data_IF_668938567786
#
_entry.id   IF_668938567786
#
_cell.length_a   1.000
_cell.length_b   1.000
_cell.length_c   1.000
_cell.angle_alpha   90.00
_cell.angle_beta   90.00
_cell.angle_gamma   90.00
#
_symmetry.space_group_name_H-M   'P 1'
#
loop_
_entity.id
_entity.type
_entity.pdbx_description
1 polymer ?
#
# COMPACT_ATOMS: atom_id res chain seq x y z
N UNK A 1 0.91 -20.31 -23.44
CA UNK A 1 1.41 -19.12 -24.29
C UNK A 1 1.84 -18.37 -22.78
N UNK A 2 2.82 -17.90 -22.76
CA UNK A 2 3.31 -16.76 -21.34
C UNK A 2 2.84 -15.46 -22.09
N UNK A 3 1.67 -14.37 -21.17
CA UNK A 3 1.85 -13.33 -21.45
C UNK A 3 2.13 -12.46 -20.84
N UNK A 4 3.45 -12.67 -19.79
CA UNK A 4 4.62 -11.86 -18.79
C UNK A 4 5.79 -12.44 -18.96
N UNK A 5 6.66 -11.74 -18.20
CA UNK A 5 7.90 -12.46 -17.71
C UNK A 5 7.98 -12.18 -16.38
N UNK A 6 7.96 -13.59 -15.37
CA UNK A 6 8.27 -13.74 -14.20
C UNK A 6 9.60 -13.74 -13.78
N UNK A 7 10.18 -12.80 -12.96
CA UNK A 7 11.24 -12.44 -11.97
C UNK A 7 10.84 -13.36 -10.69
N UNK A 8 11.72 -14.01 -10.43
CA UNK A 8 12.00 -14.94 -8.99
C UNK A 8 13.37 -14.43 -8.19
N UNK A 9 13.43 -14.01 -7.25
CA UNK A 9 14.24 -14.14 -6.43
C UNK A 9 14.34 -15.03 -5.27
N UNK A 10 15.79 -15.87 -4.98
CA UNK A 10 15.47 -16.51 -3.99
C UNK A 10 16.96 -16.10 -2.99
N UNK A 11 16.80 -16.14 -1.52
CA UNK A 11 17.75 -15.90 -0.55
C UNK A 11 18.43 -16.84 -0.48
N UNK A 12 19.48 -16.86 0.94
CA UNK A 12 20.40 -18.17 0.91
C UNK A 12 19.76 -19.56 1.58
N UNK A 13 18.90 -19.44 1.76
CA UNK A 13 18.04 -20.41 2.32
C UNK A 13 17.30 -21.12 1.64
N UNK A 14 17.22 -20.45 -0.07
CA UNK A 14 15.85 -20.76 -1.22
C UNK A 14 15.10 -20.25 -0.72
N UNK A 15 14.40 -19.52 0.07
CA UNK A 15 13.14 -19.09 0.61
C UNK A 15 12.96 -17.57 -0.67
N UNK A 16 11.49 -17.46 -1.18
CA UNK A 16 11.68 -16.65 -2.05
C UNK A 16 11.57 -15.00 -1.45
N UNK A 17 12.66 -14.56 -1.70
CA UNK A 17 12.57 -12.84 -1.62
C UNK A 17 12.04 -11.81 -2.21
N UNK A 18 11.52 -12.60 -3.57
CA UNK A 18 10.44 -11.70 -4.24
C UNK A 18 9.82 -12.12 -5.39
N UNK A 19 8.63 -11.84 -6.10
CA UNK A 19 8.56 -12.14 -7.26
C UNK A 19 7.82 -11.13 -8.04
N UNK A 20 8.51 -10.93 -8.87
CA UNK A 20 8.20 -9.58 -9.84
C UNK A 20 7.40 -10.26 -11.54
N UNK A 21 6.32 -9.69 -12.04
CA UNK A 21 5.83 -10.05 -13.20
C UNK A 21 5.54 -9.03 -14.40
N UNK A 22 6.15 -8.68 -14.96
CA UNK A 22 6.13 -7.91 -15.61
C UNK A 22 4.92 -8.02 -17.24
N UNK A 23 4.38 -7.29 -17.43
CA UNK A 23 3.33 -7.67 -18.90
C UNK A 23 4.27 -6.43 -19.60
N UNK A 24 4.28 -6.30 -20.70
CA UNK A 24 4.69 -5.45 -21.90
C UNK A 24 3.54 -5.25 -22.35
N UNK A 25 2.46 -6.04 -22.84
CA UNK A 25 1.49 -6.52 -23.70
C UNK A 25 0.90 -7.34 -23.63
N UNK A 26 -0.56 -7.58 -22.73
CA UNK A 26 -1.16 -8.48 -21.98
C UNK A 26 -1.84 -9.47 -23.36
N UNK A 27 -1.98 -9.20 -24.29
CA UNK A 27 -2.34 -9.47 -25.90
C UNK A 27 -1.30 -10.35 -27.03
N UNK A 28 -0.73 -10.10 -26.46
CA UNK A 28 0.53 -10.87 -27.19
C UNK A 28 1.33 -12.03 -26.14
N UNK A 29 2.19 -13.10 -27.19
CA UNK A 29 2.73 -14.16 -26.49
C UNK A 29 4.39 -13.07 -26.32
N UNK A 30 4.64 -13.36 -24.87
CA UNK A 30 6.36 -12.60 -24.88
C UNK A 30 7.24 -13.77 -24.27
N UNK A 31 8.45 -13.38 -25.04
CA UNK A 31 9.73 -14.79 -24.96
C UNK A 31 11.01 -13.67 -24.73
N UNK A 32 10.99 -14.13 -22.68
CA UNK A 32 12.47 -13.59 -22.56
C UNK A 32 13.55 -14.58 -23.06
N UNK A 33 14.77 -14.22 -23.87
CA UNK A 33 15.32 -14.95 -24.91
C UNK A 33 16.43 -14.58 -23.63
N UNK A 34 17.45 -13.56 -23.01
CA UNK A 34 18.56 -13.52 -22.36
C UNK A 34 18.15 -12.96 -20.97
N UNK A 35 19.02 -12.54 -19.70
CA UNK A 35 18.55 -12.18 -18.64
C UNK A 35 20.31 -11.70 -17.89
N UNK A 36 20.56 -10.77 -17.85
CA UNK A 36 21.74 -10.22 -16.96
C UNK A 36 21.48 -9.44 -15.74
N UNK A 37 22.56 -9.00 -14.68
CA UNK A 37 22.59 -8.59 -13.95
C UNK A 37 23.24 -7.51 -14.00
N UNK A 38 22.82 -6.41 -14.18
CA UNK A 38 23.96 -4.65 -14.19
C UNK A 38 24.83 -4.60 -13.13
N UNK A 39 25.54 -3.92 -13.23
CA UNK A 39 26.51 -3.21 -12.44
C UNK A 39 26.13 -2.33 -11.34
N UNK A 40 24.77 -1.58 -11.27
CA UNK A 40 23.74 -1.45 -10.51
C UNK A 40 23.18 -2.32 -9.30
N UNK A 41 23.52 -4.02 -9.83
CA UNK A 41 22.98 -4.69 -9.21
C UNK A 41 21.49 -5.21 -9.72
N UNK A 42 20.94 -4.41 -10.36
CA UNK A 42 19.54 -4.47 -11.24
C UNK A 42 19.10 -5.48 -12.26
N UNK A 43 18.47 -5.77 -12.96
CA UNK A 43 18.50 -6.73 -13.75
C UNK A 43 17.89 -6.36 -15.47
N UNK A 44 19.20 -6.86 -16.12
CA UNK A 44 18.54 -6.36 -17.74
C UNK A 44 17.83 -7.51 -18.20
N UNK A 45 16.98 -7.92 -18.98
CA UNK A 45 16.38 -8.68 -19.44
C UNK A 45 15.74 -8.40 -21.06
N UNK A 46 16.46 -9.17 -22.01
CA UNK A 46 15.69 -9.27 -23.79
C UNK A 46 15.07 -10.18 -24.04
N UNK A 47 14.00 -9.64 -24.86
CA UNK A 47 13.06 -10.89 -25.32
C UNK A 47 12.69 -10.21 -26.62
N UNK A 48 11.52 -11.31 -26.93
CA UNK A 48 10.56 -11.03 -28.16
C UNK A 48 9.25 -10.95 -28.01
N UNK A 49 8.30 -10.14 -28.98
CA UNK A 49 6.84 -10.01 -29.23
C UNK A 49 6.39 -10.63 -30.03
N UNK A 50 5.64 -11.40 -29.92
CA UNK A 50 5.13 -12.18 -31.19
C UNK A 50 3.56 -11.69 -31.58
N UNK A 51 3.44 -10.19 -32.49
CA UNK A 51 2.23 -9.72 -32.91
C UNK A 51 1.57 -10.80 -33.65
N UNK A 52 0.07 -10.62 -33.77
CA UNK A 52 -0.62 -10.94 -34.97
C UNK A 52 -0.04 -10.95 -36.04
N UNK A 53 -0.30 -12.00 -37.38
CA UNK A 53 -0.12 -11.69 -38.75
C UNK A 53 -0.98 -10.66 -39.27
N UNK A 54 -0.79 -9.63 -40.11
CA UNK A 54 -0.96 -8.65 -40.44
C UNK A 54 -1.38 -8.91 -42.05
N UNK A 55 -2.45 -9.07 -42.60
CA UNK A 55 -3.11 -8.97 -44.28
C UNK A 55 -2.14 -8.15 -44.78
N UNK A 56 -1.54 -8.24 -45.99
CA UNK A 56 -2.01 -9.22 -46.77
C UNK A 56 -0.45 -10.44 -46.60
N UNK A 57 0.53 -10.02 -45.58
CA UNK A 57 1.84 -10.55 -45.68
C UNK A 57 1.66 -12.33 -44.59
N UNK A 58 0.26 -12.09 -44.36
CA UNK A 58 0.78 -13.48 -43.11
C UNK A 58 1.58 -13.89 -42.58
N UNK A 59 2.51 -12.96 -41.85
CA UNK A 59 3.36 -12.92 -41.35
C UNK A 59 3.81 -12.65 -39.90
N UNK A 60 3.96 -12.86 -38.73
CA UNK A 60 3.94 -12.54 -37.63
C UNK A 60 5.26 -11.72 -37.76
N UNK A 61 5.26 -10.11 -36.94
CA UNK A 61 6.00 -9.78 -36.71
C UNK A 61 6.35 -9.27 -35.49
N UNK A 62 7.59 -10.31 -35.00
CA UNK A 62 8.68 -10.39 -34.02
C UNK A 62 9.08 -8.75 -33.86
N UNK A 63 8.94 -8.22 -32.54
CA UNK A 63 9.24 -7.19 -31.59
C UNK A 63 10.15 -7.12 -30.75
N UNK A 64 11.19 -6.82 -31.00
CA UNK A 64 12.45 -7.18 -29.80
C UNK A 64 12.28 -5.97 -28.32
N UNK A 65 12.53 -6.74 -27.17
CA UNK A 65 11.89 -6.15 -26.25
C UNK A 65 13.17 -6.00 -25.31
N UNK A 66 13.11 -5.08 -24.49
CA UNK A 66 14.46 -4.78 -23.42
C UNK A 66 13.37 -4.14 -22.03
N UNK A 67 13.63 -4.81 -20.89
CA UNK A 67 13.16 -4.94 -20.09
C UNK A 67 14.50 -4.36 -18.57
N UNK A 68 14.57 -3.16 -18.34
CA UNK A 68 15.53 -3.08 -16.73
C UNK A 68 14.55 -2.95 -15.38
N UNK A 69 15.04 -3.84 -14.76
CA UNK A 69 13.91 -3.75 -13.09
C UNK A 69 15.83 -3.08 -12.26
N UNK A 70 15.40 -2.34 -11.40
CA UNK A 70 16.59 -2.07 -10.30
C UNK A 70 16.77 -3.74 -9.59
N UNK A 71 17.41 -3.20 -8.65
CA UNK A 71 17.96 -4.28 -7.86
C UNK A 71 17.34 -5.27 -6.99
N UNK A 72 16.25 -4.76 -6.53
CA UNK A 72 14.62 -5.16 -5.63
C UNK A 72 13.92 -5.57 -6.81
N UNK A 73 14.37 -5.77 -8.19
CA UNK A 73 13.45 -5.76 -8.97
C UNK A 73 12.31 -5.38 -9.19
N UNK A 74 12.66 -3.62 -8.96
CA UNK A 74 11.38 -2.39 -9.65
C UNK A 74 11.78 -2.65 -11.26
N UNK A 75 10.13 -2.00 -12.03
CA UNK A 75 10.02 -1.92 -13.31
C UNK A 75 9.93 -0.21 -13.18
N UNK A 76 9.32 0.01 -11.96
CA UNK A 76 8.93 1.74 -11.68
C UNK A 76 9.69 1.63 -9.90
N UNK A 77 10.58 2.72 -9.76
CA UNK A 77 10.79 2.99 -8.37
C UNK A 77 9.67 2.79 -7.43
N UNK A 78 10.07 2.28 -6.33
CA UNK A 78 8.61 1.96 -5.12
C UNK A 78 8.33 0.82 -5.24
N UNK A 79 8.06 -0.05 -6.45
CA UNK A 79 7.17 -1.27 -6.22
C UNK A 79 7.50 -2.22 -5.25
N UNK A 80 9.09 -2.20 -4.45
CA UNK A 80 9.47 -3.54 -3.61
C UNK A 80 8.62 -2.75 -2.46
N UNK A 81 7.97 -1.65 -1.98
CA UNK A 81 7.27 -1.35 -1.00
C UNK A 81 6.23 -2.60 -0.60
N UNK A 82 5.89 -3.01 0.56
CA UNK A 82 4.89 -3.65 0.42
C UNK A 82 3.75 -2.69 0.43
N UNK A 83 2.77 -2.63 -0.20
CA UNK A 83 1.21 -2.42 -0.33
C UNK A 83 0.90 -2.45 0.87
N UNK A 84 0.71 -1.77 2.02
CA UNK A 84 -0.18 -0.83 3.06
C UNK A 84 -0.28 0.29 3.30
N UNK A 85 0.69 0.94 3.02
CA UNK A 85 0.74 2.45 3.25
C UNK A 85 1.91 3.13 1.95
N UNK A 86 1.70 3.58 1.06
CA UNK A 86 2.68 4.28 0.38
C UNK A 86 3.52 5.31 0.70
N UNK A 87 3.26 5.90 1.48
CA UNK A 87 3.72 7.55 1.98
C UNK A 87 3.53 7.41 3.66
N UNK A 88 4.00 7.65 4.58
CA UNK A 88 4.01 8.37 5.94
C UNK A 88 3.66 9.81 5.88
N UNK A 89 2.88 10.47 6.37
CA UNK A 89 2.74 12.12 6.51
C UNK A 89 3.81 12.50 7.30
N UNK A 90 4.85 13.51 7.75
CA UNK A 90 5.55 13.51 8.70
C UNK A 90 4.86 14.95 9.09
N UNK A 91 5.17 15.20 10.57
CA UNK A 91 4.45 16.47 10.97
C UNK A 91 2.86 16.50 11.33
N UNK A 92 2.52 15.45 11.09
CA UNK A 92 0.99 15.00 11.67
C UNK A 92 0.56 14.97 13.18
N UNK A 93 1.75 14.85 13.94
CA UNK A 93 1.21 14.14 15.12
C UNK A 93 0.81 14.42 16.04
N UNK A 94 -0.13 15.74 15.70
CA UNK A 94 -1.48 16.85 16.61
C UNK A 94 -2.34 16.47 15.51
N UNK A 95 -2.39 16.32 14.82
CA UNK A 95 -3.38 16.20 14.01
C UNK A 95 -4.67 14.93 14.05
N UNK A 96 -4.31 14.50 14.98
CA UNK A 96 -5.35 13.20 15.96
C UNK A 96 -5.01 13.50 17.37
N UNK A 97 -6.25 13.63 17.80
CA UNK A 97 -6.34 13.83 19.21
C UNK A 97 -7.81 12.44 19.55
N UNK A 98 -7.72 12.04 20.47
CA UNK A 98 -8.74 11.38 21.82
C UNK A 98 -8.88 11.81 22.89
N UNK A 99 -10.23 11.92 23.44
CA UNK A 99 -10.99 12.07 24.62
C UNK A 99 -11.77 11.57 25.07
N UNK A 100 -12.23 11.07 26.26
CA UNK A 100 -11.28 11.08 27.23
C UNK A 100 -10.42 10.06 27.25
N UNK A 101 -9.13 10.17 27.60
CA UNK A 101 -8.45 9.35 27.39
C UNK A 101 -7.44 8.98 29.33
N UNK A 102 -7.62 8.27 29.89
CA UNK A 102 -8.26 6.88 29.89
C UNK A 102 -9.91 6.83 29.67
N UNK A 103 -10.13 5.87 29.07
CA UNK A 103 -12.04 5.67 28.69
C UNK A 103 -12.39 4.34 28.97
N UNK A 104 -13.93 3.63 29.66
CA UNK A 104 -14.04 2.71 30.26
C UNK A 104 -14.60 1.37 28.66
N UNK A 105 -14.43 0.30 29.04
CA UNK A 105 -14.31 -0.47 28.21
C UNK A 105 -16.17 -0.25 27.64
N UNK A 106 -16.55 -0.44 26.34
CA UNK A 106 -17.56 0.25 25.56
C UNK A 106 -18.53 1.31 26.03
N UNK A 107 -17.32 2.23 26.47
CA UNK A 107 -17.65 3.95 26.08
C UNK A 107 -17.32 4.69 25.03
N UNK A 108 -17.62 5.60 24.58
CA UNK A 108 -17.64 6.78 23.85
C UNK A 108 -16.74 7.48 24.35
N UNK A 109 -15.77 7.32 22.81
CA UNK A 109 -14.53 8.62 22.85
C UNK A 109 -15.12 9.67 21.73
N UNK A 110 -14.60 11.00 21.87
CA UNK A 110 -14.26 11.97 21.21
C UNK A 110 -12.83 12.11 20.33
N UNK A 111 -12.95 11.60 18.84
CA UNK A 111 -11.76 11.96 17.98
C UNK A 111 -12.21 13.11 17.32
N UNK A 112 -10.85 14.03 17.72
CA UNK A 112 -10.68 14.96 16.86
C UNK A 112 -9.64 14.82 15.77
N UNK A 113 -9.91 15.77 15.03
CA UNK A 113 -9.09 15.37 13.30
C UNK A 113 -8.66 16.71 12.95
N UNK A 114 -7.55 17.20 12.86
CA UNK A 114 -7.13 18.46 12.23
C UNK A 114 -5.64 18.58 11.33
N UNK A 115 -6.72 18.51 10.13
CA UNK A 115 -5.98 18.25 9.00
C UNK A 115 -5.39 19.53 7.80
N UNK A 116 -4.37 19.63 6.99
CA UNK A 116 -4.66 20.50 5.69
C UNK A 116 -5.07 20.26 5.01
N UNK A 117 -6.29 21.41 4.34
CA UNK A 117 -6.56 21.07 3.03
C UNK A 117 -6.43 19.77 2.06
N UNK A 118 -5.55 20.34 1.75
CA UNK A 118 -4.91 19.03 0.45
C UNK A 118 -5.48 17.52 1.13
N UNK A 119 -5.55 17.02 2.49
CA UNK A 119 -5.46 15.97 3.14
C UNK A 119 -7.30 15.90 3.23
N UNK A 120 -7.92 16.90 3.89
CA UNK A 120 -9.40 17.12 3.92
C UNK A 120 -9.95 16.28 2.79
N UNK A 121 -9.88 16.61 1.67
CA UNK A 121 -10.72 15.99 0.38
C UNK A 121 -10.91 14.71 0.13
N UNK A 122 -9.79 13.54 0.90
CA UNK A 122 -9.42 12.14 0.46
C UNK A 122 -10.52 11.48 1.73
N UNK A 123 -10.79 10.42 1.42
CA UNK A 123 -11.23 9.51 2.11
C UNK A 123 -10.49 9.18 2.85
N UNK A 124 -11.17 9.07 4.41
CA UNK A 124 -10.19 9.29 5.55
C UNK A 124 -10.75 8.18 6.31
N UNK A 125 -10.11 6.70 6.72
CA UNK A 125 -9.88 5.81 7.22
C UNK A 125 -9.69 6.05 9.04
N UNK A 126 -10.27 5.14 9.70
CA UNK A 126 -9.81 5.84 11.01
C UNK A 126 -10.25 4.19 11.66
N UNK A 127 -9.05 3.66 12.34
CA UNK A 127 -8.86 1.89 12.54
C UNK A 127 -8.48 1.73 14.00
N UNK A 128 -9.26 1.44 14.74
CA UNK A 128 -8.39 0.83 15.93
C UNK A 128 -8.02 -0.17 16.07
N UNK A 129 -6.74 -0.28 16.60
CA UNK A 129 -5.57 -1.95 16.90
C UNK A 129 -5.41 -1.76 17.97
N UNK A 130 -5.55 -3.16 18.48
CA UNK A 130 -4.84 -3.73 19.85
C UNK A 130 -3.42 -3.93 19.79
N UNK A 131 -2.46 -3.79 21.31
CA UNK A 131 -1.16 -3.96 21.21
C UNK A 131 -0.47 -4.92 20.39
N UNK A 132 -1.39 -5.99 20.06
CA UNK A 132 -1.03 -7.16 19.63
C UNK A 132 -0.84 -6.94 17.56
N UNK A 133 -1.43 -5.71 17.30
CA UNK A 133 -1.49 -5.49 16.08
C UNK A 133 -3.02 -5.95 15.34
N UNK A 134 -3.90 -6.46 16.17
CA UNK A 134 -5.03 -6.84 15.36
C UNK A 134 -6.11 -5.77 15.33
N UNK A 135 -6.34 -5.42 14.54
CA UNK A 135 -7.88 -4.48 13.71
C UNK A 135 -9.01 -4.82 14.57
N UNK A 136 -9.19 -3.96 15.63
CA UNK A 136 -10.49 -4.05 16.37
C UNK A 136 -11.44 -3.60 15.82
N UNK A 137 -11.61 -2.22 14.86
CA UNK A 137 -12.74 -1.68 14.54
C UNK A 137 -12.52 -0.52 13.54
N UNK A 138 -12.95 -0.16 12.81
CA UNK A 138 -12.16 0.56 11.55
C UNK A 138 -13.99 1.75 10.26
N UNK A 139 -13.71 3.04 10.55
CA UNK A 139 -14.79 3.64 10.26
C UNK A 139 -13.75 4.26 9.43
N UNK A 140 -15.05 4.90 8.22
CA UNK A 140 -14.81 6.07 7.70
C UNK A 140 -15.24 7.34 7.97
N UNK A 141 -14.17 8.25 7.97
CA UNK A 141 -14.33 9.41 8.18
C UNK A 141 -14.39 10.92 7.27
N UNK A 142 -15.74 11.82 7.60
CA UNK A 142 -15.43 12.80 6.06
C UNK A 142 -15.55 14.27 7.26
N UNK A 143 -14.40 14.92 5.82
CA UNK A 143 -14.14 16.20 6.99
C UNK A 143 -15.39 17.21 6.68
N UNK A 144 -15.99 17.79 7.36
CA UNK A 144 -17.16 18.81 7.12
C UNK A 144 -16.75 20.04 7.19
N UNK A 145 -16.05 20.47 7.88
CA UNK A 145 -15.04 21.62 8.19
C UNK A 145 -14.01 22.08 7.10
N UNK A 146 -14.59 23.45 6.25
CA UNK A 146 -13.58 23.71 5.44
C UNK A 146 -11.94 23.61 6.10
N UNK A 147 -12.46 24.62 7.04
CA UNK A 147 -10.65 24.73 8.13
C UNK A 147 -11.39 24.58 9.53
N UNK A 148 -10.00 24.40 10.36
CA UNK A 148 -10.05 23.87 12.19
C UNK A 148 -10.20 22.31 12.05
N UNK A 149 -10.70 22.45 13.28
CA UNK A 149 -10.91 20.65 13.74
C UNK A 149 -12.39 19.87 13.51
N UNK A 150 -12.20 19.01 12.81
CA UNK A 150 -13.56 18.47 12.71
C UNK A 150 -13.81 17.10 14.33
N UNK A 151 -14.47 17.34 14.67
CA UNK A 151 -15.01 16.13 15.77
C UNK A 151 -15.79 14.93 15.82
N UNK A 152 -15.68 13.73 15.84
CA UNK A 152 -16.25 12.60 15.77
C UNK A 152 -16.62 11.86 16.90
N UNK A 153 -17.61 11.48 17.50
CA UNK A 153 -17.94 9.92 18.51
C UNK A 153 -17.55 8.84 18.07
N UNK A 154 -16.80 8.50 18.56
CA UNK A 154 -16.48 7.12 18.00
C UNK A 154 -16.61 6.34 19.64
N UNK A 155 -18.07 5.09 19.23
CA UNK A 155 -18.92 4.01 20.45
C UNK A 155 -17.56 3.42 20.56
N UNK A 156 -16.74 2.79 21.15
CA UNK A 156 -16.14 1.57 21.55
C UNK A 156 -17.23 0.31 21.36
N UNK A 157 -17.04 -0.48 20.56
CA UNK A 157 -17.06 -2.02 20.73
C UNK A 157 -17.61 -2.34 22.03
N UNK A 158 -19.35 -3.39 22.23
CA UNK A 158 -19.72 -3.70 23.55
C UNK A 158 -18.75 -4.89 23.90
N UNK A 159 -18.56 -5.61 22.59
CA UNK A 159 -17.56 -7.10 22.49
C UNK A 159 -16.63 -7.05 23.49
N UNK A 160 -16.03 -7.40 24.65
CA UNK A 160 -14.80 -7.11 25.75
C UNK A 160 -13.84 -6.72 24.86
N UNK A 161 -13.66 -5.59 24.85
CA UNK A 161 -12.16 -4.92 25.29
C UNK A 161 -11.40 -5.18 26.21
N UNK A 162 -10.05 -5.89 25.87
CA UNK A 162 -9.60 -6.63 27.24
C UNK A 162 -9.04 -4.82 27.76
N UNK A 163 -8.99 -4.31 28.98
CA UNK A 163 -8.37 -3.08 29.52
C UNK A 163 -7.04 -3.13 29.02
N UNK A 164 -6.29 -2.38 28.85
CA UNK A 164 -5.57 -1.93 27.46
C UNK A 164 -4.97 -1.32 26.91
N UNK A 165 -3.83 -1.46 26.04
CA UNK A 165 -3.46 0.29 25.35
C UNK A 165 -4.11 -0.48 23.64
N UNK A 166 -4.61 0.34 23.33
CA UNK A 166 -4.81 0.43 21.93
C UNK A 166 -4.24 1.83 20.88
N UNK A 167 -3.98 1.60 19.67
CA UNK A 167 -3.83 2.57 18.83
C UNK A 167 -4.37 2.95 17.63
N UNK A 168 -5.28 4.18 17.89
CA UNK A 168 -5.95 4.43 16.63
C UNK A 168 -5.21 5.55 15.71
N UNK A 169 -4.84 4.47 14.25
CA UNK A 169 -4.77 5.14 13.38
C UNK A 169 -5.48 6.33 12.01
N UNK A 170 -5.02 7.19 11.83
CA UNK A 170 -5.92 7.90 10.82
C UNK A 170 -5.30 7.64 9.56
N UNK A 171 -5.73 7.49 8.67
CA UNK A 171 -5.01 7.23 7.01
C UNK A 171 -6.09 7.79 5.76
N UNK A 172 -5.37 8.18 4.68
CA UNK A 172 -5.81 7.66 3.68
C UNK A 172 -5.65 6.65 3.25
N UNK A 173 -6.47 6.05 1.81
CA UNK A 173 -6.19 4.39 1.51
C UNK A 173 -4.43 4.15 1.12
N UNK A 174 -3.68 5.34 0.92
CA UNK A 174 -2.27 5.38 -0.05
C UNK A 174 -1.50 5.81 1.42
N UNK A 175 -2.19 6.58 2.48
CA UNK A 175 -1.05 7.36 3.07
C UNK A 175 -1.40 6.98 4.59
N UNK A 176 -0.05 7.09 5.67
CA UNK A 176 -0.74 7.17 6.64
C UNK A 176 -0.57 8.39 7.15
N UNK A 177 -1.47 9.42 7.93
CA UNK A 177 -1.45 10.53 8.35
C UNK A 177 -1.04 10.88 10.14
N UNK A 178 -1.69 9.61 11.01
CA UNK A 178 -1.02 9.82 11.62
C UNK A 178 -1.69 8.86 12.90
N UNK A 179 -1.28 8.51 14.54
CA UNK A 179 -1.88 7.74 15.55
C UNK A 179 -1.71 8.35 16.67
N UNK A 180 -2.79 7.91 17.54
CA UNK A 180 -2.69 8.51 18.62
C UNK A 180 -3.16 6.90 19.88
N UNK A 181 -2.52 7.15 21.10
CA UNK A 181 -2.65 6.06 22.01
C UNK A 181 -4.04 6.56 22.64
N UNK A 182 -4.72 5.53 22.59
CA UNK A 182 -5.94 5.20 24.02
C UNK A 182 -5.35 4.00 24.46
N UNK A 183 -6.49 4.55 26.32
CA UNK A 183 -5.90 3.38 26.96
C UNK A 183 -7.30 2.97 27.40
N UNK A 184 -7.83 1.96 27.45
CA UNK A 184 -9.17 1.49 27.71
C UNK A 184 -8.79 0.74 29.04
N UNK A 185 -9.91 0.78 29.97
CA UNK A 185 -9.83 0.64 31.32
C UNK A 185 -11.40 -0.29 31.53
#
# INVERSE_FOLDING_TARGET
KSHAWRFIKFDQDLDTAWTRIVVIDSNHTQIVQDVEIADDGGIVATGIMIMPTVPPSNSSILTGVVVKLDSMGCLVPGCHIITGMEAQATNLRDALRVYPNPVAGGGNVTVEITLPEGLRQQPLRLSLISADGRLVQEEMVSMERKDGADTFSLPLPRSPLTPGIYMLHLSTPDTWLAATKLVVQ
#
